data_IF_668019166049
#
_entry.id   IF_668019166049
#
_cell.length_a   1.000
_cell.length_b   1.000
_cell.length_c   1.000
_cell.angle_alpha   90.00
_cell.angle_beta   90.00
_cell.angle_gamma   90.00
#
_symmetry.space_group_name_H-M   'P 1'
#
loop_
_entity.id
_entity.type
_entity.pdbx_description
1 polymer ?
#
# COMPACT_ATOMS: atom_id res chain seq x y z
N UNK A 1 27.19 -27.83 -33.91
CA UNK A 1 25.94 -27.43 -33.98
C UNK A 1 26.00 -26.60 -32.86
N UNK A 2 25.76 -25.32 -32.35
CA UNK A 2 26.36 -24.80 -31.14
C UNK A 2 25.42 -24.59 -30.20
N UNK A 3 26.09 -25.09 -28.97
CA UNK A 3 24.94 -24.58 -27.85
C UNK A 3 24.22 -23.45 -27.54
N UNK A 4 22.95 -23.75 -27.49
CA UNK A 4 22.18 -22.09 -26.51
C UNK A 4 22.10 -22.44 -25.22
N UNK A 5 22.43 -21.52 -24.66
CA UNK A 5 23.09 -20.88 -23.43
C UNK A 5 21.89 -20.79 -22.79
N UNK A 6 21.47 -21.12 -21.96
CA UNK A 6 19.88 -20.53 -21.18
C UNK A 6 20.71 -19.57 -20.20
N UNK A 7 20.04 -18.20 -20.48
CA UNK A 7 19.78 -17.18 -19.83
C UNK A 7 19.51 -17.49 -18.33
N UNK A 8 20.67 -17.30 -17.50
CA UNK A 8 20.30 -17.71 -16.45
C UNK A 8 19.73 -16.19 -15.87
N UNK A 9 18.60 -15.52 -15.50
CA UNK A 9 18.38 -14.69 -14.86
C UNK A 9 18.58 -14.63 -13.46
N UNK A 10 19.59 -13.75 -13.18
CA UNK A 10 20.17 -13.68 -11.92
C UNK A 10 19.16 -12.36 -11.26
N UNK A 11 18.40 -13.76 -9.88
CA UNK A 11 17.36 -12.77 -8.74
C UNK A 11 18.73 -12.46 -7.67
N UNK A 12 18.65 -11.32 -7.79
CA UNK A 12 19.28 -10.75 -6.97
C UNK A 12 19.49 -11.28 -5.28
N UNK A 13 19.90 -11.38 -4.66
CA UNK A 13 19.71 -12.31 -2.90
C UNK A 13 19.64 -11.42 -2.21
N UNK A 14 18.29 -11.10 -2.62
CA UNK A 14 17.74 -9.77 -1.26
C UNK A 14 16.74 -10.16 0.30
N UNK A 15 17.14 -9.91 1.14
CA UNK A 15 16.48 -10.43 2.18
C UNK A 15 14.87 -10.06 2.54
N UNK A 16 14.20 -10.61 2.18
CA UNK A 16 12.40 -10.10 2.54
C UNK A 16 12.21 -10.83 3.63
N UNK A 17 11.72 -10.02 4.43
CA UNK A 17 11.17 -10.65 5.82
C UNK A 17 10.07 -10.93 6.01
N UNK A 18 9.36 -12.29 6.05
CA UNK A 18 8.04 -12.97 6.48
C UNK A 18 8.45 -12.72 7.63
N UNK A 19 7.00 -12.94 8.74
CA UNK A 19 7.28 -13.00 9.80
C UNK A 19 5.54 -13.70 10.31
N UNK A 20 5.54 -14.52 11.20
CA UNK A 20 4.52 -14.94 11.61
C UNK A 20 3.75 -14.58 13.47
N UNK A 21 5.07 -13.64 13.98
CA UNK A 21 4.59 -12.92 15.30
C UNK A 21 5.38 -11.85 15.20
N UNK A 22 4.66 -10.80 16.59
CA UNK A 22 4.74 -9.34 16.56
C UNK A 22 6.07 -9.26 17.88
N UNK A 23 7.05 -10.14 18.21
CA UNK A 23 8.50 -10.24 18.67
C UNK A 23 9.40 -10.96 17.93
N UNK A 24 10.35 -10.37 17.51
CA UNK A 24 11.19 -10.71 16.62
C UNK A 24 12.26 -12.14 16.35
N UNK A 25 11.78 -12.90 14.79
CA UNK A 25 12.92 -13.09 14.39
C UNK A 25 12.60 -13.42 12.85
N UNK A 26 13.16 -12.62 12.00
CA UNK A 26 13.73 -12.19 11.00
C UNK A 26 13.85 -13.14 10.28
N UNK A 27 13.25 -13.77 9.13
CA UNK A 27 14.03 -14.93 8.98
C UNK A 27 14.05 -13.95 6.88
N UNK A 28 15.46 -14.05 6.49
CA UNK A 28 15.52 -13.29 4.79
C UNK A 28 15.37 -14.70 4.55
N UNK A 29 14.00 -14.35 3.29
CA UNK A 29 13.71 -15.01 2.12
C UNK A 29 14.47 -14.81 1.14
N UNK A 30 15.45 -16.01 1.20
CA UNK A 30 16.43 -15.94 -0.19
C UNK A 30 15.20 -16.29 -1.27
N UNK A 31 15.47 -15.55 -2.25
CA UNK A 31 14.56 -15.70 -3.41
C UNK A 31 15.73 -16.93 -4.29
N UNK A 32 15.89 -17.87 -4.01
CA UNK A 32 17.01 -19.01 -4.51
C UNK A 32 16.03 -19.94 -4.93
N UNK A 33 15.32 -20.45 -6.04
CA UNK A 33 14.48 -21.72 -6.50
C UNK A 33 15.13 -22.44 -6.17
N UNK A 34 14.71 -23.32 -5.28
CA UNK A 34 14.85 -24.51 -5.32
C UNK A 34 13.79 -25.19 -4.53
N UNK A 35 12.89 -25.94 -4.97
CA UNK A 35 11.38 -26.94 -4.85
C UNK A 35 12.06 -27.29 -3.35
N UNK A 36 11.95 -26.39 -2.39
CA UNK A 36 11.50 -26.39 -1.08
C UNK A 36 10.24 -26.30 -0.90
N UNK A 37 9.53 -27.39 -1.16
CA UNK A 37 7.78 -27.57 -0.92
C UNK A 37 8.18 -27.84 0.91
N UNK A 38 8.62 -27.52 1.70
CA UNK A 38 9.04 -27.88 3.10
C UNK A 38 9.00 -26.84 4.32
N UNK A 39 9.26 -25.08 3.83
CA UNK A 39 9.61 -24.19 4.53
C UNK A 39 8.77 -23.44 5.40
N UNK A 40 7.45 -22.96 5.12
CA UNK A 40 6.33 -22.72 5.19
C UNK A 40 4.67 -23.64 5.21
N UNK A 41 4.87 -24.80 6.45
CA UNK A 41 3.48 -25.40 6.56
C UNK A 41 2.69 -24.25 7.34
N UNK A 42 2.85 -23.64 7.52
CA UNK A 42 2.17 -22.42 8.52
C UNK A 42 2.13 -21.37 7.30
N UNK A 43 0.16 -20.77 7.25
CA UNK A 43 -0.34 -20.05 6.56
C UNK A 43 0.31 -18.29 6.39
N UNK A 44 0.83 -18.39 5.88
CA UNK A 44 1.52 -16.54 6.03
C UNK A 44 0.73 -15.83 6.09
N UNK A 45 0.60 -14.93 7.43
CA UNK A 45 -0.01 -13.87 7.66
C UNK A 45 0.17 -12.62 7.45
N UNK A 46 1.85 -12.22 7.91
CA UNK A 46 2.21 -11.02 7.51
C UNK A 46 3.30 -10.93 6.71
N UNK A 47 3.14 -10.48 5.68
CA UNK A 47 4.33 -9.64 4.97
C UNK A 47 4.84 -8.79 4.78
N UNK A 48 6.13 -8.44 5.23
CA UNK A 48 6.64 -6.95 5.08
C UNK A 48 8.22 -6.62 4.55
N UNK A 49 7.85 -5.65 3.34
CA UNK A 49 9.04 -5.35 2.58
C UNK A 49 9.23 -4.07 3.11
N UNK A 50 9.60 -3.21 3.68
CA UNK A 50 9.52 -2.52 4.03
C UNK A 50 11.54 -1.74 3.49
N UNK A 51 11.64 -0.68 3.49
CA UNK A 51 12.86 0.08 2.65
C UNK A 51 13.91 -0.80 1.71
N UNK A 52 13.77 -0.76 0.34
CA UNK A 52 14.28 -1.64 -0.11
C UNK A 52 13.87 -1.21 -1.26
N UNK A 53 14.60 -1.37 -2.77
CA UNK A 53 14.34 -1.79 -4.32
C UNK A 53 13.26 -3.00 -4.24
N UNK A 54 11.89 -3.13 -4.57
CA UNK A 54 11.76 -4.00 -5.56
C UNK A 54 11.91 -4.42 -7.17
N UNK A 55 11.74 -5.67 -7.09
CA UNK A 55 11.78 -5.86 -8.66
C UNK A 55 10.43 -6.09 -8.94
N UNK A 56 10.06 -5.65 -10.15
CA UNK A 56 8.72 -6.47 -11.35
C UNK A 56 8.92 -8.11 -10.48
N UNK A 57 10.08 -8.78 -11.00
CA UNK A 57 10.13 -10.13 -10.83
C UNK A 57 9.99 -10.69 -9.20
N UNK A 58 10.38 -10.06 -8.53
CA UNK A 58 10.11 -9.87 -6.98
C UNK A 58 8.69 -10.01 -6.88
N UNK A 59 7.55 -9.49 -7.39
CA UNK A 59 6.39 -9.32 -6.84
C UNK A 59 5.56 -10.61 -7.51
N UNK A 60 6.28 -10.76 -8.86
CA UNK A 60 5.76 -11.91 -10.03
C UNK A 60 6.18 -13.50 -9.10
N UNK A 61 6.83 -12.99 -8.42
CA UNK A 61 7.10 -14.66 -7.83
C UNK A 61 6.25 -14.85 -6.57
N UNK A 62 6.26 -13.96 -5.67
CA UNK A 62 5.50 -13.43 -4.68
C UNK A 62 3.69 -14.01 -5.24
N UNK A 63 3.07 -13.29 -6.17
CA UNK A 63 1.98 -13.84 -6.38
C UNK A 63 1.70 -15.46 -6.69
N UNK A 64 2.88 -15.89 -7.12
CA UNK A 64 3.04 -17.49 -7.25
C UNK A 64 2.58 -18.24 -6.14
N UNK A 65 3.66 -17.63 -4.75
CA UNK A 65 3.58 -18.67 -3.50
C UNK A 65 2.47 -18.75 -3.01
N UNK A 66 2.19 -20.53 -2.69
CA UNK A 66 0.60 -20.49 -2.48
C UNK A 66 -0.05 -20.56 -1.05
N UNK A 67 1.14 -20.31 0.03
CA UNK A 67 0.69 -19.85 1.19
C UNK A 67 -0.18 -18.49 1.23
N UNK A 68 0.10 -17.56 0.31
CA UNK A 68 -0.14 -16.02 0.30
C UNK A 68 -2.00 -15.87 0.77
N UNK A 69 -2.57 -17.02 0.22
CA UNK A 69 -4.20 -17.46 0.14
C UNK A 69 -4.64 -16.64 1.36
N UNK A 70 -3.67 -16.68 2.81
CA UNK A 70 -3.85 -16.31 4.21
C UNK A 70 -3.67 -14.95 4.75
N UNK A 71 -2.96 -14.19 4.03
CA UNK A 71 -2.38 -13.40 4.14
C UNK A 71 -3.57 -12.12 4.83
N UNK A 72 -3.01 -11.49 5.72
CA UNK A 72 -3.26 -10.66 6.17
C UNK A 72 -2.81 -9.33 6.30
N UNK A 73 -1.59 -9.17 6.54
CA UNK A 73 -1.17 -7.73 6.35
C UNK A 73 -0.19 -8.01 5.59
N UNK A 74 0.05 -6.71 5.07
CA UNK A 74 0.67 -6.18 3.51
C UNK A 74 1.30 -5.00 3.40
N UNK A 75 3.11 -4.85 4.24
CA UNK A 75 3.70 -3.25 4.49
C UNK A 75 4.51 -3.23 3.10
N UNK A 76 4.23 -2.80 2.31
CA UNK A 76 5.19 -2.24 1.24
C UNK A 76 5.80 -0.83 1.58
N UNK A 77 5.39 -0.10 2.77
CA UNK A 77 5.85 1.20 2.76
C UNK A 77 7.82 1.55 2.66
N UNK A 78 7.69 2.59 2.07
CA UNK A 78 8.54 2.83 1.47
C UNK A 78 9.74 2.18 0.48
N UNK A 79 9.11 1.35 0.19
CA UNK A 79 9.47 0.85 -1.47
C UNK A 79 9.09 2.13 -2.85
N UNK A 80 10.10 1.90 -3.27
CA UNK A 80 9.60 2.85 -4.55
C UNK A 80 9.00 1.95 -5.56
N UNK A 81 7.78 2.52 -6.01
CA UNK A 81 7.09 1.81 -6.89
C UNK A 81 6.92 2.29 -8.14
N UNK A 82 7.50 3.51 -8.31
CA UNK A 82 7.75 4.37 -9.53
C UNK A 82 7.76 3.24 -10.69
N UNK A 83 9.25 2.64 -10.18
CA UNK A 83 9.90 1.85 -10.97
C UNK A 83 9.37 0.70 -11.37
N UNK A 84 8.33 0.09 -11.19
CA UNK A 84 7.47 -1.30 -11.34
C UNK A 84 6.11 -0.99 -12.14
N UNK A 85 5.75 -1.86 -12.66
CA UNK A 85 4.29 -2.15 -13.22
C UNK A 85 3.68 -3.09 -11.80
N UNK A 86 2.70 -2.07 -11.48
CA UNK A 86 1.67 -2.14 -10.33
C UNK A 86 0.66 -3.17 -11.04
N UNK A 87 0.76 -3.90 -11.97
CA UNK A 87 -0.20 -5.01 -12.97
C UNK A 87 0.07 -6.33 -11.77
N UNK A 88 1.12 -6.61 -11.57
CA UNK A 88 1.81 -7.15 -10.50
C UNK A 88 1.20 -7.33 -9.03
N UNK A 89 1.28 -6.21 -8.80
CA UNK A 89 1.02 -5.73 -6.92
C UNK A 89 -0.43 -5.96 -7.47
N UNK A 90 -1.43 -5.45 -8.20
CA UNK A 90 -2.81 -5.41 -8.75
C UNK A 90 -3.52 -7.22 -8.71
N UNK A 91 -2.80 -7.86 -9.14
CA UNK A 91 -2.71 -9.48 -8.82
C UNK A 91 -2.05 -10.07 -7.84
N UNK A 92 -1.59 -9.66 -6.75
CA UNK A 92 -1.38 -9.77 -5.74
C UNK A 92 -2.45 -9.58 -4.93
N UNK A 93 -2.54 -8.53 -4.77
CA UNK A 93 -3.72 -7.95 -3.98
C UNK A 93 -5.15 -8.75 -4.55
N UNK A 94 -5.49 -8.71 -6.09
CA UNK A 94 -6.77 -10.24 -6.09
C UNK A 94 -6.62 -11.78 -5.35
N UNK A 95 -5.38 -11.86 -5.35
CA UNK A 95 -5.39 -13.07 -4.90
C UNK A 95 -5.02 -13.32 -3.27
N UNK A 96 -5.21 -12.34 -2.58
CA UNK A 96 -5.63 -11.44 -1.25
C UNK A 96 -6.46 -11.21 -0.77
N UNK A 97 -7.58 -10.82 -1.72
CA UNK A 97 -8.20 -9.62 -1.27
C UNK A 97 -9.90 -10.82 -0.38
N UNK A 98 -9.50 -11.68 -0.30
CA UNK A 98 -10.44 -12.41 0.75
C UNK A 98 -9.72 -12.39 1.95
N UNK A 99 -8.91 -12.31 2.21
CA UNK A 99 -7.98 -12.70 4.04
C UNK A 99 -7.37 -11.25 3.91
N UNK A 100 -7.25 -10.21 3.10
CA UNK A 100 -6.35 -8.66 3.91
C UNK A 100 -6.85 -7.72 4.54
N UNK A 101 -6.10 -8.03 5.44
CA UNK A 101 -6.60 -7.04 6.69
C UNK A 101 -6.31 -5.13 6.64
N UNK A 102 -4.97 -5.53 6.62
CA UNK A 102 -3.72 -4.41 6.56
C UNK A 102 -3.00 -4.16 5.59
N UNK A 103 -3.37 -3.05 4.45
CA UNK A 103 -2.70 -2.77 3.21
C UNK A 103 -1.86 -1.65 3.79
N UNK A 104 -0.17 -1.31 3.22
CA UNK A 104 0.32 -0.32 3.66
C UNK A 104 1.20 0.06 2.67
N UNK A 105 0.67 0.78 1.59
CA UNK A 105 1.56 1.69 0.58
C UNK A 105 1.84 3.01 1.31
N UNK A 106 2.48 3.17 2.29
CA UNK A 106 3.07 5.16 2.59
C UNK A 106 3.97 5.28 2.00
N UNK A 107 4.51 6.21 1.18
CA UNK A 107 5.99 6.47 0.81
C UNK A 107 6.22 6.10 -0.53
N UNK A 108 5.53 5.27 -0.99
CA UNK A 108 5.98 4.16 -2.11
C UNK A 108 6.07 5.22 -3.86
N UNK A 109 6.19 6.37 -3.70
CA UNK A 109 5.84 7.08 -5.10
C UNK A 109 5.39 6.58 -6.06
N UNK A 110 3.93 6.21 -5.73
CA UNK A 110 3.38 5.92 -6.99
C UNK A 110 2.46 7.02 -7.32
N UNK A 111 2.56 6.31 -9.21
CA UNK A 111 2.07 8.25 -9.94
C UNK A 111 0.46 7.45 -10.41
N UNK A 112 -0.69 8.28 -10.31
CA UNK A 112 -1.90 8.22 -10.52
C UNK A 112 -1.65 6.93 -12.00
N UNK A 113 -1.42 6.96 -13.17
CA UNK A 113 -1.41 6.19 -14.29
C UNK A 113 -0.86 4.73 -13.68
N UNK A 114 -0.32 4.55 -12.36
CA UNK A 114 0.45 3.31 -11.80
C UNK A 114 -1.10 2.90 -10.65
N UNK A 115 -1.53 3.86 -9.88
CA UNK A 115 -2.57 3.44 -8.86
C UNK A 115 -3.56 2.57 -9.87
N UNK A 116 -3.93 3.36 -10.78
CA UNK A 116 -5.19 2.70 -11.67
C UNK A 116 -4.99 1.32 -11.78
N UNK A 117 -3.88 0.97 -11.83
CA UNK A 117 -3.58 -0.55 -12.27
C UNK A 117 -3.85 -1.61 -11.03
N UNK A 118 -4.15 -1.07 -9.66
CA UNK A 118 -4.12 -1.69 -8.49
C UNK A 118 -5.90 -1.61 -8.16
N UNK A 119 -6.41 -0.53 -8.01
CA UNK A 119 -8.15 0.00 -8.13
C UNK A 119 -8.51 -1.09 -7.94
N UNK A 120 -9.04 -2.08 -9.13
CA UNK A 120 -10.34 -3.09 -9.42
C UNK A 120 -9.66 -4.16 -8.27
N UNK A 121 -8.40 -4.23 -7.95
CA UNK A 121 -8.13 -5.77 -7.20
C UNK A 121 -8.31 -5.08 -6.03
N UNK A 122 -8.10 -3.38 -5.70
CA UNK A 122 -8.16 -3.06 -4.56
C UNK A 122 -9.80 -2.84 -3.61
N UNK A 123 -10.47 -2.38 -4.73
CA UNK A 123 -12.24 -2.48 -4.49
C UNK A 123 -12.82 -3.96 -4.37
N UNK A 124 -11.51 -5.24 -4.42
CA UNK A 124 -12.51 -6.31 -4.09
C UNK A 124 -12.18 -6.46 -2.43
N UNK A 125 -10.56 -6.09 -1.69
CA UNK A 125 -10.47 -6.09 -0.71
C UNK A 125 -11.43 -6.04 0.66
N UNK A 126 -12.38 -6.86 0.36
CA UNK A 126 -13.40 -6.82 1.33
C UNK A 126 -13.15 -7.00 3.03
N UNK A 127 -12.01 -8.05 3.35
CA UNK A 127 -11.47 -7.85 4.85
C UNK A 127 -10.64 -6.43 5.23
N UNK A 128 -10.41 -5.51 4.32
CA UNK A 128 -9.52 -4.35 4.43
C UNK A 128 -10.52 -3.55 5.49
N UNK A 129 -9.32 -3.60 6.73
CA UNK A 129 -9.56 -2.28 7.53
C UNK A 129 -8.64 -1.58 8.03
N UNK A 130 -7.59 -1.61 7.52
CA UNK A 130 -6.46 -0.28 7.85
C UNK A 130 -6.19 -0.42 6.44
N UNK A 131 -5.69 1.07 5.62
CA UNK A 131 -5.18 1.04 4.63
C UNK A 131 -4.64 2.41 5.17
N UNK A 132 -2.83 1.85 4.47
CA UNK A 132 -2.17 3.45 4.60
C UNK A 132 -1.50 3.62 3.28
N UNK A 133 -1.74 4.95 2.55
CA UNK A 133 -1.80 5.49 1.39
C UNK A 133 -0.55 7.00 1.52
N UNK A 134 -0.27 7.23 2.80
CA UNK A 134 0.21 8.62 2.69
C UNK A 134 1.83 8.71 2.63
N UNK A 135 1.77 10.21 2.36
CA UNK A 135 3.29 10.28 1.30
C UNK A 135 3.46 9.65 0.44
N UNK A 136 2.77 9.72 -0.27
CA UNK A 136 2.57 9.73 -1.75
C UNK A 136 2.50 10.91 -2.48
N UNK A 137 2.64 11.11 -3.78
CA UNK A 137 2.17 12.36 -4.58
C UNK A 137 1.25 11.93 -5.34
N UNK A 138 -0.19 12.98 -5.00
CA UNK A 138 -1.59 12.21 -5.73
C UNK A 138 -2.05 13.51 -6.18
N UNK A 139 -2.43 13.60 -7.69
CA UNK A 139 -3.49 14.84 -7.38
C UNK A 139 -4.86 14.79 -6.71
N UNK A 140 -5.85 15.71 -6.52
CA UNK A 140 -7.00 15.69 -6.52
C UNK A 140 -8.08 14.59 -6.48
N UNK A 141 -8.13 14.79 -8.07
CA UNK A 141 -8.39 14.12 -9.08
C UNK A 141 -8.59 12.72 -8.64
N UNK A 142 -7.04 12.30 -8.68
CA UNK A 142 -6.43 10.73 -8.49
C UNK A 142 -7.03 10.37 -6.88
N UNK A 143 -7.00 11.38 -6.09
CA UNK A 143 -7.36 10.92 -4.35
C UNK A 143 -9.04 10.57 -4.40
N UNK A 144 -9.85 11.35 -5.28
CA UNK A 144 -11.08 11.16 -5.61
C UNK A 144 -11.35 10.11 -5.96
N UNK A 145 -10.59 9.21 -6.96
CA UNK A 145 -10.70 8.26 -7.87
C UNK A 145 -11.12 6.95 -6.87
N UNK A 146 -9.43 7.47 -6.40
CA UNK A 146 -9.15 5.94 -4.80
C UNK A 146 -10.27 6.25 -4.10
N UNK A 147 -11.16 7.05 -3.50
CA UNK A 147 -12.15 7.05 -2.27
C UNK A 147 -13.23 6.50 -3.03
N UNK A 148 -13.45 6.45 -4.06
CA UNK A 148 -14.89 5.93 -4.79
C UNK A 148 -14.62 4.56 -5.16
N UNK A 149 -13.29 4.33 -5.61
CA UNK A 149 -13.19 2.68 -5.66
C UNK A 149 -13.06 1.81 -3.88
N UNK A 150 -12.55 2.59 -3.19
CA UNK A 150 -12.58 2.15 -1.63
C UNK A 150 -14.34 1.97 -1.16
N UNK A 151 -15.45 2.88 -2.07
CA UNK A 151 -16.51 2.85 -1.60
C UNK A 151 -17.26 1.89 -1.10
N UNK A 152 -16.68 0.52 -1.31
CA UNK A 152 -17.36 -0.95 -1.26
C UNK A 152 -16.76 -1.61 -0.05
N UNK A 153 -15.57 -0.50 0.31
CA UNK A 153 -14.90 -1.30 1.40
C UNK A 153 -15.63 -1.04 2.73
N UNK A 154 -16.76 -1.61 3.37
CA UNK A 154 -17.39 -1.16 4.71
C UNK A 154 -16.87 -1.55 5.95
N UNK A 155 -15.39 -2.19 6.03
CA UNK A 155 -14.59 -2.48 6.78
C UNK A 155 -13.94 -2.09 7.04
N UNK A 156 -13.16 -0.60 6.13
CA UNK A 156 -12.39 0.68 6.59
C UNK A 156 -12.37 1.10 7.68
N UNK A 157 -11.44 0.85 8.47
CA UNK A 157 -12.01 1.54 10.16
C UNK A 157 -11.04 2.53 9.97
N UNK A 158 -9.44 2.69 9.51
CA UNK A 158 -8.08 3.52 10.12
C UNK A 158 -7.37 3.72 8.81
N UNK A 159 -7.19 4.84 7.84
CA UNK A 159 -7.04 5.03 6.85
C UNK A 159 -6.09 6.45 6.69
N UNK A 160 -5.45 6.02 6.03
CA UNK A 160 -4.26 7.76 5.66
C UNK A 160 -4.12 7.86 4.12
N UNK A 161 -4.34 9.08 3.55
CA UNK A 161 -4.10 9.46 2.59
C UNK A 161 -3.35 10.95 2.63
N UNK A 162 -2.13 11.25 1.56
CA UNK A 162 -1.30 12.24 1.44
C UNK A 162 -2.38 13.36 1.54
N UNK A 163 -1.86 14.79 1.62
CA UNK A 163 -2.10 16.19 1.15
C UNK A 163 -2.05 15.60 -0.43
N UNK A 164 -3.29 16.38 -1.50
CA UNK A 164 -3.28 16.95 -2.92
C UNK A 164 -1.68 17.54 -3.37
N UNK A 165 -1.44 16.74 -4.54
CA UNK A 165 -0.54 17.92 -4.90
C UNK A 165 -0.51 19.28 -4.99
N UNK A 166 -1.85 19.44 -5.31
CA UNK A 166 -2.64 20.64 -5.54
C UNK A 166 -1.87 21.79 -4.14
N UNK A 167 -1.82 21.25 -3.18
CA UNK A 167 -1.83 21.91 -1.66
C UNK A 167 -0.19 22.05 -1.36
N UNK A 168 0.67 21.46 -2.45
CA UNK A 168 2.43 21.62 -2.22
C UNK A 168 2.70 22.90 -3.01
N UNK A 169 3.76 23.67 -2.49
CA UNK A 169 4.71 24.34 -2.86
C UNK A 169 5.58 23.67 -3.94
N UNK A 170 6.55 24.62 -3.75
CA UNK A 170 8.09 24.07 -4.53
C UNK A 170 8.55 23.59 -3.59
N UNK A 171 8.83 23.72 -2.37
CA UNK A 171 9.68 22.90 -1.36
C UNK A 171 9.28 21.84 -0.87
N UNK A 172 7.47 21.55 -1.33
CA UNK A 172 6.99 20.21 -1.25
C UNK A 172 5.94 20.50 0.32
N UNK A 173 6.33 21.77 0.65
CA UNK A 173 5.21 21.79 2.27
C UNK A 173 4.32 22.54 1.78
N UNK A 174 3.04 21.93 2.48
CA UNK A 174 1.91 21.78 2.53
C UNK A 174 1.38 23.53 2.70
N UNK A 175 0.79 24.26 1.63
CA UNK A 175 -0.18 25.28 1.83
C UNK A 175 -1.64 25.02 2.17
N UNK A 176 -1.25 26.03 3.78
CA UNK A 176 -2.28 25.57 4.18
C UNK A 176 -3.90 25.92 4.02
N UNK A 177 -3.91 27.08 3.25
CA UNK A 177 -5.10 28.50 2.64
C UNK A 177 -5.28 27.46 1.30
N UNK A 178 -4.77 26.52 0.66
CA UNK A 178 -4.96 25.92 -0.13
C UNK A 178 -5.67 24.52 0.04
N UNK A 179 -4.64 23.93 0.92
CA UNK A 179 -4.95 22.45 1.93
C UNK A 179 -6.25 22.48 2.22
N UNK A 180 -7.03 23.41 3.17
CA UNK A 180 -7.67 23.37 3.84
C UNK A 180 -8.99 23.33 3.07
N UNK A 181 -9.95 24.23 2.14
CA UNK A 181 -10.64 23.37 1.20
C UNK A 181 -10.35 22.19 0.33
N UNK A 182 -9.42 21.82 0.03
CA UNK A 182 -9.29 21.13 -0.80
C UNK A 182 -9.52 19.25 -0.14
N UNK A 183 -9.03 19.67 1.50
CA UNK A 183 -9.12 18.54 2.28
C UNK A 183 -10.61 18.32 2.89
N UNK A 184 -11.34 19.53 2.77
CA UNK A 184 -13.24 19.76 3.04
C UNK A 184 -13.57 19.04 2.04
N UNK A 185 -12.65 19.14 1.07
CA UNK A 185 -13.88 18.50 -0.30
C UNK A 185 -13.88 16.75 -0.69
N UNK A 186 -12.45 16.54 -0.32
CA UNK A 186 -12.17 15.22 -0.38
C UNK A 186 -13.17 14.15 0.68
N UNK A 187 -12.74 15.01 1.82
CA UNK A 187 -14.50 14.46 2.68
C UNK A 187 -15.51 14.17 2.79
N UNK A 188 -16.18 15.43 2.00
CA UNK A 188 -17.12 15.69 1.12
C UNK A 188 -17.65 14.38 0.40
N UNK A 189 -16.39 14.27 -0.47
CA UNK A 189 -16.15 12.92 -1.49
C UNK A 189 -16.73 12.02 -0.60
N UNK A 190 -15.69 11.48 0.01
CA UNK A 190 -16.04 10.58 0.72
C UNK A 190 -16.98 10.15 1.72
N UNK A 191 -17.49 11.04 2.15
CA UNK A 191 -19.08 11.35 2.85
C UNK A 191 -20.10 10.88 2.11
N UNK A 192 -19.97 11.06 0.64
CA UNK A 192 -21.34 10.63 -0.52
C UNK A 192 -21.15 8.99 -0.85
N UNK A 193 -19.76 8.18 -0.30
CA UNK A 193 -19.94 7.25 -0.30
C UNK A 193 -19.58 5.96 -0.34
N UNK A 194 -19.30 6.66 1.56
CA UNK A 194 -19.12 6.03 2.79
C UNK A 194 -19.25 6.56 4.35
N UNK A 195 -19.10 5.72 5.12
CA UNK A 195 -19.20 6.43 6.76
C UNK A 195 -17.68 6.50 6.99
N UNK A 196 -16.79 7.19 6.69
CA UNK A 196 -15.51 6.89 7.28
C UNK A 196 -15.52 7.25 8.77
N UNK A 197 -14.67 6.33 9.59
CA UNK A 197 -14.33 6.20 11.02
C UNK A 197 -13.39 7.12 11.19
N UNK A 198 -11.98 6.43 10.60
CA UNK A 198 -10.76 7.01 11.55
C UNK A 198 -9.87 7.72 10.25
N UNK A 199 -9.59 8.86 10.28
CA UNK A 199 -9.80 9.24 8.48
C UNK A 199 -8.65 10.05 8.64
N UNK A 200 -7.33 10.42 8.04
CA UNK A 200 -6.13 10.90 8.25
C UNK A 200 -5.80 11.49 6.64
N UNK A 201 -5.85 12.92 6.36
CA UNK A 201 -5.60 13.40 4.88
C UNK A 201 -4.58 14.58 5.69
N UNK A 202 -3.09 14.41 5.00
CA UNK A 202 -2.42 15.82 5.17
C UNK A 202 -0.04 15.12 5.08
N UNK A 203 -0.01 16.00 5.23
CA UNK A 203 1.39 15.71 5.43
C UNK A 203 2.18 15.26 6.94
N UNK A 204 1.94 13.90 6.85
CA UNK A 204 1.96 13.26 7.64
C UNK A 204 2.98 13.66 9.08
N UNK A 205 2.44 13.87 10.38
CA UNK A 205 1.53 12.06 10.78
C UNK A 205 0.64 12.54 12.04
N UNK A 206 -0.63 11.42 11.31
CA UNK A 206 -1.03 10.71 12.99
C UNK A 206 -0.91 9.31 12.14
N UNK A 207 -0.75 8.35 13.03
CA UNK A 207 -0.75 6.68 12.84
C UNK A 207 -1.63 6.44 13.53
N UNK A 208 -1.93 7.06 14.60
CA UNK A 208 -3.51 7.11 15.33
C UNK A 208 -3.28 8.36 16.47
N UNK A 209 -2.15 8.86 16.88
CA UNK A 209 -1.81 10.42 16.84
C UNK A 209 -0.22 10.72 17.54
N UNK A 210 0.80 10.28 16.49
CA UNK A 210 1.98 11.21 16.85
C UNK A 210 1.71 12.51 16.24
N UNK A 211 0.73 12.99 16.48
CA UNK A 211 0.43 14.29 15.73
C UNK A 211 1.04 15.44 14.61
N UNK A 212 0.59 15.76 13.77
CA UNK A 212 0.30 17.06 12.85
C UNK A 212 -0.81 17.18 11.63
N UNK A 213 -1.93 17.81 11.90
CA UNK A 213 -2.46 18.57 11.77
C UNK A 213 -3.13 19.63 12.12
N UNK A 214 -2.91 21.38 11.88
CA UNK A 214 -3.82 22.21 12.15
C UNK A 214 -3.23 24.04 11.89
N UNK A 215 -4.02 24.97 11.67
CA UNK A 215 -5.14 25.56 12.77
C UNK A 215 -6.10 25.65 11.92
N UNK A 216 -6.97 24.63 12.70
CA UNK A 216 -8.44 25.36 12.72
C UNK A 216 -9.30 25.43 11.73
N UNK A 217 -9.28 23.85 10.80
CA UNK A 217 -10.74 23.51 10.67
C UNK A 217 -10.97 22.11 11.03
N UNK A 218 -11.72 22.07 12.31
CA UNK A 218 -12.29 21.02 12.89
C UNK A 218 -13.07 20.42 11.93
N UNK A 219 -12.77 19.17 11.73
CA UNK A 219 -13.81 17.87 11.77
C UNK A 219 -12.89 16.80 12.57
N UNK A 220 -13.15 17.05 13.57
CA UNK A 220 -12.01 15.78 14.44
C UNK A 220 -12.58 14.40 14.38
N UNK A 221 -11.76 13.85 13.91
CA UNK A 221 -11.93 11.94 13.98
C UNK A 221 -10.35 11.76 14.17
N UNK A 222 -9.43 12.33 15.38
CA UNK A 222 -8.52 11.45 15.74
C UNK A 222 -9.02 10.79 17.09
N UNK A 223 -9.01 9.62 17.24
CA UNK A 223 -10.26 8.67 17.93
C UNK A 223 -11.87 8.99 17.43
#
# INVERSE_FOLDING_TARGET
>A
MKGGKVHQTACHSRSLVMTNDPVSNSLPVKCCFEPQERCLQNPLENLELTCGYLLEEDVKCLSQYPSLGYLKHLNLSYVPLSRISLEALGALLEKVAATLETLILEGCQIHYSQLSDILPSLSRCSQLTTFYFGRNFMSMDALKDLLGHTSGLSKLSLETYPAPDESLNSLVHVDWEIFTPLRAELMRTLREVRQPRRIFIGPAPCPSCGSSPSEELDFHLCC
#
